data_IF_883554514606
#
_entry.id   IF_883554514606
#
_cell.length_a   1.000
_cell.length_b   1.000
_cell.length_c   1.000
_cell.angle_alpha   90.00
_cell.angle_beta   90.00
_cell.angle_gamma   90.00
#
_symmetry.space_group_name_H-M   'P 1'
#
loop_
_entity.id
_entity.type
_entity.pdbx_description
1 polymer ?
#
# COMPACT_ATOMS: atom_id res chain seq x y z
N UNK A 1 -18.72 -12.91 13.40
CA UNK A 1 -17.37 -13.46 13.05
C UNK A 1 -16.78 -14.55 13.11
N UNK A 2 -16.87 -15.90 12.82
CA UNK A 2 -16.70 -17.43 13.05
C UNK A 2 -15.03 -17.42 12.92
N UNK A 3 -14.38 -17.94 13.81
CA UNK A 3 -13.15 -17.87 14.04
C UNK A 3 -12.75 -19.32 14.17
N UNK A 4 -11.83 -19.70 13.42
CA UNK A 4 -11.57 -21.17 13.41
C UNK A 4 -10.95 -21.74 14.48
N UNK A 5 -9.98 -20.83 15.56
CA UNK A 5 -10.01 -20.97 16.84
C UNK A 5 -10.78 -20.48 17.67
N UNK A 6 -11.45 -20.91 18.43
CA UNK A 6 -12.53 -20.50 19.33
C UNK A 6 -11.30 -20.11 20.53
N UNK A 7 -11.55 -19.42 21.40
CA UNK A 7 -11.03 -18.73 22.43
C UNK A 7 -9.83 -18.01 22.50
N UNK A 8 -8.78 -18.57 21.49
CA UNK A 8 -7.84 -17.71 21.07
C UNK A 8 -7.59 -16.15 20.67
N UNK A 9 -7.16 -15.40 21.07
CA UNK A 9 -6.29 -13.91 20.87
C UNK A 9 -6.13 -13.82 19.12
N UNK A 10 -6.54 -12.68 18.26
CA UNK A 10 -6.03 -13.05 16.81
C UNK A 10 -4.93 -13.31 16.54
N UNK A 11 -3.74 -12.92 17.58
CA UNK A 11 -2.47 -12.75 17.13
C UNK A 11 -1.85 -14.04 17.26
N UNK A 12 -2.46 -14.88 18.33
CA UNK A 12 -1.98 -15.69 18.36
C UNK A 12 -2.75 -17.25 17.58
N UNK A 13 -3.65 -16.98 17.03
CA UNK A 13 -4.23 -17.64 15.98
C UNK A 13 -3.80 -17.35 15.19
N UNK A 14 -3.34 -16.52 14.28
CA UNK A 14 -2.44 -16.27 13.48
C UNK A 14 -1.38 -17.05 13.55
N UNK A 15 -0.04 -17.06 14.34
CA UNK A 15 0.83 -17.46 14.48
C UNK A 15 0.95 -19.03 14.67
N UNK A 16 0.11 -19.62 15.44
CA UNK A 16 -1.05 -21.10 15.57
C UNK A 16 -0.71 -21.18 13.79
N UNK A 17 -2.09 -20.74 13.21
CA UNK A 17 -2.36 -20.88 11.64
C UNK A 17 -0.80 -20.71 10.87
N UNK A 18 0.16 -20.67 11.05
CA UNK A 18 1.46 -19.85 10.13
C UNK A 18 0.66 -19.14 9.02
N UNK A 19 -0.42 -17.90 8.88
CA UNK A 19 -1.04 -17.12 8.12
C UNK A 19 -0.15 -15.58 7.88
N UNK A 20 -0.04 -15.20 7.02
CA UNK A 20 0.14 -13.72 7.27
C UNK A 20 -1.20 -12.98 7.79
N UNK A 21 -0.84 -11.90 8.70
CA UNK A 21 -1.80 -10.93 8.74
C UNK A 21 -2.52 -10.58 7.75
N UNK A 22 -3.82 -9.93 7.99
CA UNK A 22 -4.79 -9.49 7.19
C UNK A 22 -4.06 -7.78 6.52
N UNK A 23 -3.50 -7.58 7.34
CA UNK A 23 -2.79 -6.36 6.99
C UNK A 23 -1.41 -6.41 5.82
N UNK A 24 -0.65 -6.97 5.93
CA UNK A 24 0.54 -7.87 5.11
C UNK A 24 -0.37 -8.84 4.10
N UNK A 25 -1.21 -9.30 4.01
CA UNK A 25 -2.22 -9.56 3.10
C UNK A 25 -2.64 -8.37 2.01
N UNK A 26 -3.23 -7.72 2.82
CA UNK A 26 -3.90 -6.70 1.82
C UNK A 26 -2.85 -5.87 1.43
N UNK A 27 -1.38 -5.24 1.93
CA UNK A 27 -0.57 -4.77 1.64
C UNK A 27 0.47 -5.38 0.44
N UNK A 28 0.30 -6.82 0.18
CA UNK A 28 0.79 -7.31 -0.93
C UNK A 28 -0.63 -8.00 -2.32
N UNK A 29 -1.48 -7.67 -2.01
CA UNK A 29 -2.43 -7.43 -2.85
C UNK A 29 -2.99 -6.09 -3.58
N UNK A 30 -2.43 -4.95 -2.80
CA UNK A 30 -2.62 -3.66 -3.29
C UNK A 30 -0.88 -3.44 -4.12
N UNK A 31 -0.16 -3.80 -3.52
CA UNK A 31 1.56 -3.81 -4.29
C UNK A 31 0.93 -4.51 -5.54
N UNK A 32 0.45 -5.64 -5.75
CA UNK A 32 0.70 -6.73 -7.11
C UNK A 32 -0.32 -5.52 -7.89
N UNK A 33 -1.40 -5.43 -7.47
CA UNK A 33 -2.48 -4.60 -7.86
C UNK A 33 -1.92 -3.74 -9.06
N UNK A 34 -1.49 -2.97 -8.19
CA UNK A 34 -0.84 -1.70 -8.54
C UNK A 34 0.04 -1.43 -9.51
N UNK A 35 1.28 -2.02 -9.64
CA UNK A 35 2.44 -2.67 -10.49
C UNK A 35 1.63 -3.66 -11.52
N UNK A 36 0.52 -4.19 -11.79
CA UNK A 36 -0.19 -4.73 -12.94
C UNK A 36 -0.94 -3.25 -13.45
N UNK A 37 -1.46 -2.26 -12.85
CA UNK A 37 -2.19 -0.75 -13.46
C UNK A 37 -1.69 -0.40 -13.87
N UNK A 38 0.46 -0.40 -13.54
CA UNK A 38 1.23 0.63 -14.16
C UNK A 38 1.76 0.28 -15.30
N UNK A 39 1.54 -1.44 -16.19
CA UNK A 39 1.30 -1.39 -17.17
C UNK A 39 0.06 -1.10 -18.15
N UNK A 40 0.39 0.23 -19.33
CA UNK A 40 -0.21 0.43 -20.09
C UNK A 40 -1.76 -0.52 -20.80
N UNK A 41 -1.11 -1.66 -20.89
CA UNK A 41 -2.52 -2.76 -20.87
C UNK A 41 -3.13 -2.64 -20.48
N UNK A 42 -3.24 -2.87 -19.15
CA UNK A 42 -4.12 -2.68 -18.08
C UNK A 42 -5.56 -1.83 -18.07
N UNK A 43 -6.56 -2.52 -18.15
CA UNK A 43 -8.25 -1.99 -18.07
C UNK A 43 -8.20 -0.19 -17.04
N UNK A 44 -7.25 -0.86 -16.02
CA UNK A 44 -7.00 0.57 -15.13
C UNK A 44 -6.52 1.40 -14.79
N UNK A 45 -5.27 1.20 -16.17
CA UNK A 45 -4.05 1.83 -16.32
C UNK A 45 -4.71 3.44 -15.93
N UNK A 46 -5.50 3.92 -16.36
CA UNK A 46 -6.28 5.52 -16.40
C UNK A 46 -6.30 6.15 -14.70
N UNK A 47 -7.06 5.08 -13.85
CA UNK A 47 -7.45 5.09 -12.81
C UNK A 47 -6.52 5.64 -11.47
N UNK A 48 -5.10 5.79 -11.34
CA UNK A 48 -4.46 6.68 -10.62
C UNK A 48 -4.07 7.79 -11.57
N UNK A 49 -4.56 9.14 -11.09
CA UNK A 49 -3.86 10.54 -11.93
C UNK A 49 -2.27 10.45 -11.53
N UNK A 50 -1.83 10.81 -12.65
CA UNK A 50 -0.25 11.27 -12.11
C UNK A 50 -0.22 12.40 -11.82
N UNK A 51 0.69 12.36 -10.81
CA UNK A 51 1.30 13.69 -10.49
C UNK A 51 2.01 14.52 -11.60
N UNK A 52 1.37 15.50 -11.74
CA UNK A 52 1.68 16.93 -12.17
C UNK A 52 2.48 18.09 -11.10
N UNK A 53 3.73 17.67 -10.86
CA UNK A 53 4.81 18.91 -9.82
C UNK A 53 5.66 19.21 -10.72
N UNK A 54 4.91 20.58 -10.41
CA UNK A 54 6.35 21.54 -11.24
C UNK A 54 7.19 21.85 -10.64
N UNK A 55 7.93 21.16 -9.20
CA UNK A 55 8.87 20.97 -8.66
C UNK A 55 9.58 19.97 -8.03
N UNK A 56 10.92 19.32 -8.35
CA UNK A 56 11.49 18.47 -7.94
C UNK A 56 11.62 18.13 -6.61
N UNK A 57 10.79 17.80 -5.64
CA UNK A 57 11.07 17.17 -4.22
C UNK A 57 12.21 16.25 -4.54
N UNK A 58 13.04 16.01 -3.41
CA UNK A 58 13.39 14.66 -3.20
C UNK A 58 13.28 13.49 -2.88
N UNK A 59 12.01 13.97 -2.64
CA UNK A 59 11.13 12.44 -2.18
C UNK A 59 9.74 12.60 -3.06
N UNK A 60 9.77 13.05 -4.31
CA UNK A 60 8.35 12.77 -5.19
C UNK A 60 7.93 11.72 -5.05
N UNK A 61 6.52 11.75 -4.73
CA UNK A 61 5.62 10.81 -5.00
C UNK A 61 5.21 10.47 -6.20
N UNK A 62 5.00 9.03 -7.00
CA UNK A 62 4.82 9.22 -8.38
C UNK A 62 2.95 9.45 -8.06
N UNK A 63 2.53 9.14 -7.63
CA UNK A 63 1.18 9.35 -7.61
C UNK A 63 0.47 10.35 -6.49
N UNK A 64 -0.81 10.92 -6.57
CA UNK A 64 -1.19 11.94 -5.94
C UNK A 64 -2.42 10.95 -4.57
N UNK A 65 -1.81 10.98 -3.41
CA UNK A 65 -2.91 10.33 -2.39
C UNK A 65 -4.09 11.41 -2.00
N UNK A 66 -4.92 11.05 -2.15
CA UNK A 66 -6.28 11.56 -2.08
C UNK A 66 -6.02 11.74 -0.30
N UNK A 67 -6.70 13.38 -0.23
CA UNK A 67 -6.36 13.79 1.38
C UNK A 67 -7.83 13.77 1.60
N UNK A 68 -8.37 12.94 2.68
CA UNK A 68 -10.00 12.43 3.20
C UNK A 68 -9.34 12.22 4.76
N UNK A 69 -10.62 13.10 5.77
CA UNK A 69 -10.97 12.76 6.72
C UNK A 69 -11.43 11.77 7.33
N UNK A 70 -11.95 10.60 6.45
CA UNK A 70 -12.64 9.43 7.10
C UNK A 70 -11.89 8.60 7.03
N UNK A 71 -11.30 7.36 8.08
CA UNK A 71 -10.79 6.66 8.38
C UNK A 71 -11.37 5.47 7.22
N UNK A 72 -12.92 5.45 7.31
CA UNK A 72 -13.22 4.28 6.11
C UNK A 72 -12.84 4.49 4.61
N UNK A 73 -12.72 6.04 4.54
CA UNK A 73 -12.30 6.37 3.30
C UNK A 73 -10.69 5.93 2.73
N UNK A 74 -9.63 6.06 3.85
CA UNK A 74 -8.50 5.87 4.12
C UNK A 74 -7.99 4.62 3.66
N UNK A 75 -9.03 3.48 4.39
CA UNK A 75 -9.04 2.23 4.22
C UNK A 75 -9.67 1.52 3.21
N UNK A 76 -10.10 2.05 1.95
CA UNK A 76 -10.65 1.64 0.72
C UNK A 76 -9.22 1.68 -0.15
N UNK A 77 -9.44 0.54 -0.76
CA UNK A 77 -8.55 -0.08 -2.06
C UNK A 77 -7.72 1.06 -2.82
N UNK A 78 -8.89 1.95 -3.63
CA UNK A 78 -7.82 2.77 -4.09
C UNK A 78 -6.79 3.80 -3.51
N UNK A 79 -7.68 4.88 -2.30
CA UNK A 79 -6.32 5.53 -1.37
C UNK A 79 -5.03 4.71 -0.59
N UNK A 80 -5.69 3.41 -0.11
CA UNK A 80 -4.53 2.44 0.84
C UNK A 80 -3.38 1.92 -0.70
N UNK A 81 -3.98 1.24 -1.62
CA UNK A 81 -3.27 1.12 -2.60
C UNK A 81 -2.08 2.50 -2.66
N UNK A 82 -2.81 3.78 -3.56
CA UNK A 82 -1.83 4.70 -3.70
C UNK A 82 -0.90 5.25 -2.65
N UNK A 83 -1.47 4.88 -1.35
CA UNK A 83 -0.60 5.17 0.08
C UNK A 83 0.51 4.19 -0.22
N UNK A 84 0.31 2.84 -0.07
CA UNK A 84 1.30 1.92 0.20
C UNK A 84 2.64 2.33 -0.98
N UNK A 85 1.59 2.58 -2.14
CA UNK A 85 3.29 2.82 -3.23
C UNK A 85 3.86 3.83 -3.16
N UNK A 86 3.00 4.84 -2.66
CA UNK A 86 3.97 6.23 -2.42
C UNK A 86 5.04 6.54 -1.46
N UNK A 87 4.76 5.44 -0.67
CA UNK A 87 5.31 4.90 1.06
C UNK A 87 6.89 4.32 0.54
N UNK A 88 6.55 3.50 -0.41
CA UNK A 88 7.98 2.38 -0.65
C UNK A 88 9.01 3.57 -1.27
N UNK A 89 8.71 4.51 -2.17
CA UNK A 89 9.67 5.39 -2.66
C UNK A 89 10.51 5.88 -1.66
N UNK A 90 10.02 6.67 -0.03
CA UNK A 90 10.81 6.88 0.67
C UNK A 90 11.88 5.90 1.53
N UNK A 91 11.79 4.74 1.10
CA UNK A 91 12.32 3.59 2.11
C UNK A 91 13.36 3.56 1.50
N UNK A 92 12.91 3.47 -0.21
CA UNK A 92 14.39 3.13 -0.68
C UNK A 92 15.26 4.20 -1.08
N UNK A 93 15.05 5.49 -1.17
CA UNK A 93 15.98 6.34 -0.83
C UNK A 93 16.79 6.79 0.34
N UNK A 94 16.04 6.22 1.13
CA UNK A 94 16.97 6.33 2.57
C UNK A 94 18.09 5.49 2.69
N UNK A 95 18.02 3.90 2.19
CA UNK A 95 18.81 3.19 2.01
C UNK A 95 20.26 3.16 1.08
N UNK A 96 20.64 4.27 0.52
CA UNK A 96 21.80 4.76 -0.45
C UNK A 96 22.63 5.64 0.54
N UNK A 97 22.41 5.92 1.40
CA UNK A 97 23.30 7.31 2.06
C UNK A 97 23.80 6.99 3.26
N UNK A 98 24.32 5.43 4.02
CA UNK A 98 25.08 5.80 5.55
C UNK A 98 26.00 4.88 4.53
N UNK A 99 27.63 5.10 5.44
CA UNK A 99 28.98 4.91 4.79
C UNK A 99 29.51 5.42 3.59
N UNK A 100 30.00 6.58 3.65
CA UNK A 100 30.91 7.15 3.39
C UNK A 100 31.22 8.34 4.06
#
# INVERSE_FOLDING_TARGET
MRSIFCGMRYNDAIATARIPTLADRREALCRSLFARMQKTNHKLHHLPPPRTCNYSFRNARAYGVPRSKTSRFKNSVVPYGLYVIGSEWTSLFTNEHYWL
#
